data_IF_257898731542
#
_entry.id   IF_257898731542
#
_cell.length_a   1.000
_cell.length_b   1.000
_cell.length_c   1.000
_cell.angle_alpha   90.00
_cell.angle_beta   90.00
_cell.angle_gamma   90.00
#
_symmetry.space_group_name_H-M   'P 1'
#
loop_
_entity.id
_entity.type
_entity.pdbx_description
1 polymer ?
#
# COMPACT_ATOMS: atom_id res chain seq x y z
N UNK A 1 -11.26 3.81 8.39
CA UNK A 1 -10.29 4.57 8.95
C UNK A 1 -9.89 5.57 10.14
N UNK A 2 -9.91 7.12 10.02
CA UNK A 2 -9.38 7.52 10.77
C UNK A 2 -10.10 7.43 12.23
N UNK A 3 -11.14 7.37 12.58
CA UNK A 3 -11.96 7.07 13.59
C UNK A 3 -11.81 5.72 14.64
N UNK A 4 -11.16 4.80 13.43
CA UNK A 4 -11.14 3.43 14.15
C UNK A 4 -9.33 3.20 14.29
N UNK A 5 -8.51 4.46 13.74
CA UNK A 5 -6.92 4.39 14.13
C UNK A 5 -6.16 2.97 12.76
N UNK A 6 -7.07 2.64 11.55
CA UNK A 6 -6.35 1.87 10.68
C UNK A 6 -5.89 2.55 9.64
N UNK A 7 -4.66 1.60 9.56
CA UNK A 7 -3.42 2.36 8.74
C UNK A 7 -3.36 2.18 7.21
N UNK A 8 -4.30 1.49 6.90
CA UNK A 8 -5.26 1.14 5.54
C UNK A 8 -6.46 1.83 4.96
N UNK A 9 -6.32 2.68 4.06
CA UNK A 9 -7.79 2.45 3.22
C UNK A 9 -7.87 1.63 2.16
N UNK A 10 -8.71 0.82 1.84
CA UNK A 10 -9.44 -0.22 1.20
C UNK A 10 -10.09 0.62 -0.14
N UNK A 11 -9.88 0.87 -1.38
CA UNK A 11 -10.63 1.26 -2.77
C UNK A 11 -10.76 -0.19 -3.31
N UNK A 12 -11.98 0.69 -3.92
CA UNK A 12 -12.49 -0.32 -5.29
C UNK A 12 -12.10 0.05 -6.72
N UNK A 13 -11.25 -0.67 -7.35
CA UNK A 13 -10.80 -0.79 -8.95
C UNK A 13 -12.22 -0.47 -9.34
N UNK A 14 -13.19 -1.16 -9.79
CA UNK A 14 -14.43 -0.75 -10.48
C UNK A 14 -14.63 0.61 -10.32
N UNK A 15 -14.78 1.29 -9.36
CA UNK A 15 -14.99 3.01 -9.52
C UNK A 15 -13.77 3.64 -10.08
N UNK A 16 -12.54 3.54 -9.46
CA UNK A 16 -11.37 4.11 -10.63
C UNK A 16 -11.26 4.27 -12.21
N UNK A 17 -11.91 2.20 -12.46
CA UNK A 17 -12.25 2.06 -13.78
C UNK A 17 -12.89 3.48 -14.12
N UNK A 18 -14.03 3.71 -13.47
CA UNK A 18 -15.09 4.47 -13.68
C UNK A 18 -14.28 6.04 -13.86
N UNK A 19 -14.11 6.48 -12.98
CA UNK A 19 -13.34 8.38 -13.20
C UNK A 19 -11.51 8.18 -13.65
N UNK A 20 -11.35 7.09 -14.12
CA UNK A 20 -9.66 6.82 -14.40
C UNK A 20 -9.21 6.13 -15.07
N UNK A 21 -9.75 5.56 -15.94
CA UNK A 21 -9.44 4.36 -17.01
C UNK A 21 -7.99 4.21 -17.01
N UNK A 22 -6.94 4.97 -17.86
CA UNK A 22 -6.09 5.47 -17.62
C UNK A 22 -4.92 4.60 -17.10
N UNK A 23 -5.29 5.58 -15.59
CA UNK A 23 -4.54 4.84 -14.41
C UNK A 23 -4.60 3.60 -13.64
N UNK A 24 -6.28 2.98 -13.85
CA UNK A 24 -6.20 1.77 -13.99
C UNK A 24 -5.40 0.62 -14.75
N UNK A 25 -5.25 1.33 -15.52
CA UNK A 25 -3.96 0.51 -16.41
C UNK A 25 -2.93 0.35 -16.53
N UNK A 26 -2.50 1.72 -15.86
CA UNK A 26 -1.00 1.97 -15.05
C UNK A 26 -0.97 1.12 -13.84
N UNK A 27 -2.20 1.23 -13.15
CA UNK A 27 -2.17 0.17 -11.77
C UNK A 27 -1.71 -1.11 -11.81
N UNK A 28 -2.72 -1.45 -12.48
CA UNK A 28 -2.54 -3.06 -12.66
C UNK A 28 -1.59 -3.35 -13.60
N UNK A 29 -0.67 -3.06 -14.25
CA UNK A 29 0.49 -3.57 -15.29
C UNK A 29 2.28 -2.50 -14.90
N UNK A 30 2.03 -1.94 -14.08
CA UNK A 30 2.93 -0.90 -13.66
C UNK A 30 2.52 -0.25 -11.87
N UNK A 31 2.30 -1.15 -11.27
CA UNK A 31 2.00 -0.82 -9.64
C UNK A 31 3.21 -0.61 -9.03
N UNK A 32 3.82 -0.73 -8.95
CA UNK A 32 5.32 -0.26 -8.10
C UNK A 32 5.19 1.26 -8.61
N UNK A 33 5.26 1.71 -8.92
CA UNK A 33 5.15 3.77 -9.65
C UNK A 33 3.84 4.13 -9.14
N UNK A 34 2.61 3.60 -9.21
CA UNK A 34 1.33 4.00 -9.06
C UNK A 34 1.22 3.82 -7.36
N UNK A 35 1.50 2.80 -6.81
CA UNK A 35 1.25 2.41 -5.50
C UNK A 35 1.73 3.68 -4.47
N UNK A 36 3.05 4.00 -4.72
CA UNK A 36 4.23 4.79 -3.96
C UNK A 36 3.55 6.53 -3.85
N UNK A 37 2.91 6.69 -5.24
CA UNK A 37 2.29 7.95 -5.63
C UNK A 37 0.82 7.98 -4.95
N UNK A 38 -0.08 6.95 -4.86
CA UNK A 38 -1.06 7.04 -4.14
C UNK A 38 -0.73 6.74 -3.14
N UNK A 39 -0.09 6.53 -2.09
CA UNK A 39 0.22 6.42 -0.59
C UNK A 39 0.73 7.78 -0.20
N UNK A 40 1.28 8.29 -0.82
CA UNK A 40 1.75 9.90 -1.06
C UNK A 40 0.31 11.12 -0.77
N UNK A 41 -0.65 11.10 -2.03
CA UNK A 41 -1.56 11.44 -1.93
C UNK A 41 -2.73 11.41 -0.63
N UNK A 42 -2.41 9.74 -0.52
CA UNK A 42 -3.20 9.73 0.65
C UNK A 42 -3.07 10.24 1.80
N UNK A 43 -1.71 10.48 1.96
CA UNK A 43 -1.02 11.22 3.19
C UNK A 43 -1.42 12.60 3.20
N UNK A 44 -1.23 13.26 2.09
CA UNK A 44 -1.65 14.31 2.14
C UNK A 44 -3.00 15.37 1.99
N UNK A 45 -3.96 13.91 1.99
CA UNK A 45 -5.45 14.30 2.16
C UNK A 45 -5.65 14.25 3.49
N UNK A 46 -5.12 13.12 4.19
CA UNK A 46 -5.56 13.23 5.72
C UNK A 46 -4.73 14.10 6.04
N UNK A 47 -3.64 14.35 5.97
CA UNK A 47 -3.04 15.62 6.52
C UNK A 47 -3.71 16.80 6.45
N UNK A 48 -4.51 17.50 5.59
CA UNK A 48 -5.57 18.39 5.39
C UNK A 48 -6.69 18.39 6.31
N UNK A 49 -7.40 16.59 6.16
CA UNK A 49 -8.55 16.67 7.12
C UNK A 49 -8.13 16.51 8.72
N UNK A 50 -7.02 15.67 8.74
CA UNK A 50 -7.09 15.44 10.11
C UNK A 50 -5.70 15.61 10.36
N UNK A 51 -4.98 16.62 10.83
CA UNK A 51 -3.22 16.83 11.21
C UNK A 51 -2.88 16.11 12.29
N UNK A 52 -3.58 15.84 13.57
CA UNK A 52 -3.13 15.20 14.54
C UNK A 52 -3.07 13.37 13.94
N UNK A 53 -3.99 12.88 13.39
CA UNK A 53 -4.02 11.99 13.01
C UNK A 53 -2.78 11.17 12.11
N UNK A 54 -2.51 11.98 11.13
CA UNK A 54 -1.16 12.27 10.15
C UNK A 54 0.32 12.57 10.48
N UNK A 55 0.48 13.11 12.38
CA UNK A 55 1.35 13.16 13.09
C UNK A 55 1.73 11.57 13.40
N UNK A 56 0.82 10.62 14.02
CA UNK A 56 0.60 9.50 14.50
C UNK A 56 0.90 8.18 13.78
N UNK A 57 0.63 8.73 12.79
CA UNK A 57 0.74 7.27 11.73
C UNK A 57 1.79 7.93 10.41
N UNK A 58 3.66 7.38 10.82
CA UNK A 58 4.28 7.91 9.57
C UNK A 58 3.70 7.45 8.33
N UNK A 59 3.05 6.03 8.18
CA UNK A 59 3.01 5.56 6.82
C UNK A 59 1.43 5.28 6.94
N UNK A 60 1.00 5.74 5.52
CA UNK A 60 -0.65 5.10 5.32
C UNK A 60 -0.84 4.91 4.02
N UNK A 61 -1.34 3.32 3.86
CA UNK A 61 -1.33 2.34 3.11
C UNK A 61 -2.82 2.47 2.30
N UNK A 62 -2.51 2.18 0.53
CA UNK A 62 -3.69 1.50 0.12
C UNK A 62 -4.23 0.20 -0.57
N UNK A 63 -5.12 -0.39 0.01
CA UNK A 63 -5.43 -1.39 -0.01
C UNK A 63 -6.40 -1.70 -1.25
N UNK A 64 -6.36 -2.71 -2.48
CA UNK A 64 -7.11 -2.54 -3.53
C UNK A 64 -8.41 -4.02 -3.72
N UNK A 65 -9.61 -3.81 -3.89
CA UNK A 65 -10.76 -4.47 -4.15
C UNK A 65 -11.21 -4.30 -5.48
N UNK A 66 -12.28 -5.73 -5.79
CA UNK A 66 -12.77 -5.31 -6.83
C UNK A 66 -12.23 -6.69 -7.48
N UNK A 67 -12.64 -6.29 -9.00
CA UNK A 67 -12.33 -6.95 -10.03
C UNK A 67 -11.57 -6.65 -11.08
N UNK A 68 -10.25 -7.33 -11.23
CA UNK A 68 -9.18 -7.38 -11.56
C UNK A 68 -9.11 -8.19 -13.18
N UNK A 69 -10.40 -8.90 -13.51
CA UNK A 69 -10.31 -9.31 -15.19
C UNK A 69 -9.37 -10.57 -15.07
N UNK A 70 -8.65 -10.08 -16.47
CA UNK A 70 -7.67 -11.13 -16.56
C UNK A 70 -6.29 -10.91 -15.76
N UNK A 71 -5.92 -10.52 -14.46
CA UNK A 71 -5.06 -10.43 -13.23
C UNK A 71 -5.60 -11.38 -12.09
N UNK A 72 -6.82 -11.41 -12.40
CA UNK A 72 -7.03 -12.87 -11.40
C UNK A 72 -6.42 -14.32 -11.64
N UNK A 73 -5.81 -15.19 -10.93
CA UNK A 73 -4.49 -15.57 -11.17
C UNK A 73 -4.83 -17.13 -9.94
N UNK A 74 -4.95 -18.20 -10.68
CA UNK A 74 -4.73 -19.21 -9.18
C UNK A 74 -2.92 -19.51 -9.47
N UNK A 75 -2.29 -19.51 -8.04
CA UNK A 75 -1.08 -20.07 -8.19
C UNK A 75 -0.25 -21.05 -9.49
N UNK A 76 -1.06 -21.89 -9.81
CA UNK A 76 -0.53 -22.29 -11.32
C UNK A 76 -0.43 -21.93 -12.13
N UNK A 77 -1.20 -20.75 -12.58
CA UNK A 77 -1.27 -19.62 -13.42
C UNK A 77 -0.74 -18.41 -13.57
N UNK A 78 0.09 -18.12 -11.96
CA UNK A 78 1.06 -16.79 -11.84
C UNK A 78 2.21 -17.35 -12.51
N UNK A 79 2.38 -16.78 -13.53
CA UNK A 79 3.84 -17.15 -14.66
C UNK A 79 4.67 -15.54 -14.45
N UNK A 80 5.68 -15.68 -14.64
CA UNK A 80 6.55 -14.53 -14.77
C UNK A 80 6.40 -13.62 -15.47
N UNK A 81 5.30 -13.56 -16.11
CA UNK A 81 4.67 -12.56 -17.28
C UNK A 81 3.79 -11.25 -16.45
N UNK A 82 3.44 -11.67 -14.89
CA UNK A 82 2.84 -11.07 -13.85
C UNK A 82 3.66 -10.26 -13.02
N UNK A 83 5.17 -10.07 -13.85
CA UNK A 83 5.98 -9.43 -12.68
C UNK A 83 5.44 -8.20 -12.98
N UNK A 84 5.91 -7.12 -11.73
CA UNK A 84 5.55 -5.79 -11.82
C UNK A 84 4.27 -5.52 -11.97
N UNK A 85 2.97 -6.42 -12.27
CA UNK A 85 1.60 -6.14 -12.03
C UNK A 85 0.79 -6.29 -10.72
N UNK A 86 0.10 -5.85 -10.87
CA UNK A 86 -1.29 -6.15 -9.51
C UNK A 86 -1.84 -7.21 -10.03
N UNK A 87 -2.09 -8.24 -8.62
CA UNK A 87 -2.74 -9.20 -9.37
C UNK A 87 -3.79 -9.79 -8.41
N UNK A 88 -4.79 -10.69 -8.03
CA UNK A 88 -5.66 -11.30 -6.76
C UNK A 88 -5.79 -12.74 -7.27
N UNK A 89 -4.97 -12.97 -6.31
CA UNK A 89 -4.58 -14.74 -6.32
C UNK A 89 -5.64 -15.42 -5.20
N UNK A 90 -6.12 -16.43 -5.33
CA UNK A 90 -6.96 -17.20 -4.98
C UNK A 90 -6.03 -18.41 -4.90
N UNK A 91 -6.85 -19.04 -2.87
CA UNK A 91 -6.26 -20.09 -3.04
C UNK A 91 -6.41 -20.81 -1.18
N UNK A 92 -6.23 -21.98 -1.24
CA UNK A 92 -6.12 -22.25 0.54
C UNK A 92 -5.01 -21.83 1.16
N UNK A 93 -5.21 -21.29 2.72
CA UNK A 93 -3.77 -20.71 3.18
C UNK A 93 -3.38 -22.20 3.47
N UNK A 94 -2.32 -22.99 3.91
CA UNK A 94 -1.48 -24.17 4.23
C UNK A 94 -0.67 -24.11 5.47
N UNK A 95 0.18 -23.06 5.12
CA UNK A 95 0.91 -22.81 6.61
C UNK A 95 0.82 -21.13 7.28
N UNK A 96 0.85 -20.73 8.17
CA UNK A 96 1.21 -18.92 8.91
C UNK A 96 2.41 -19.08 9.18
N UNK A 97 3.56 -18.63 9.25
CA UNK A 97 4.57 -18.22 9.93
C UNK A 97 4.41 -17.41 11.20
N UNK A 98 5.48 -17.60 12.22
CA UNK A 98 5.47 -16.68 13.53
C UNK A 98 6.17 -15.08 12.91
N UNK A 99 5.26 -14.25 13.46
CA UNK A 99 5.23 -12.76 13.63
C UNK A 99 6.51 -12.21 14.14
N UNK A 100 7.42 -11.84 13.10
CA UNK A 100 8.47 -11.18 13.56
C UNK A 100 8.67 -9.57 13.33
N UNK A 101 9.05 -8.47 14.26
CA UNK A 101 9.15 -7.68 13.88
C UNK A 101 10.34 -6.78 12.94
N UNK A 102 10.37 -5.81 11.89
CA UNK A 102 10.84 -5.47 10.60
C UNK A 102 11.05 -4.25 11.12
N UNK A 103 12.54 -3.39 11.25
CA UNK A 103 13.08 -2.13 11.40
C UNK A 103 12.32 -1.66 10.14
N UNK A 104 12.39 -0.67 10.39
CA UNK A 104 12.19 0.72 9.40
C UNK A 104 12.77 2.06 9.46
N UNK A 105 12.92 2.45 10.60
CA UNK A 105 13.95 3.32 10.66
C UNK A 105 14.68 3.90 11.85
N UNK A 106 16.05 4.37 11.94
CA UNK A 106 16.57 4.06 13.38
C UNK A 106 17.21 5.26 13.73
N UNK A 107 17.04 6.06 14.39
CA UNK A 107 17.24 7.32 14.98
C UNK A 107 18.39 7.05 15.76
N UNK A 108 19.49 7.59 15.32
CA UNK A 108 20.99 7.62 15.78
C UNK A 108 20.96 9.40 16.71
N UNK A 109 21.76 8.46 17.94
CA UNK A 109 21.98 10.21 18.83
C UNK A 109 23.63 10.01 18.80
N UNK A 110 24.43 11.09 18.94
CA UNK A 110 25.91 11.53 18.94
C UNK A 110 25.49 11.94 20.77
N UNK A 111 26.29 11.71 21.46
CA UNK A 111 26.38 12.07 22.91
C UNK A 111 27.51 13.45 22.63
N UNK A 112 28.67 13.20 22.26
CA UNK A 112 29.56 14.21 22.23
C UNK A 112 28.97 15.38 21.36
N UNK A 113 28.66 15.62 20.46
CA UNK A 113 28.11 16.59 19.96
C UNK A 113 26.40 17.18 20.18
N UNK A 114 25.35 16.49 20.77
CA UNK A 114 24.43 16.28 21.47
C UNK A 114 23.15 16.80 20.35
N UNK A 115 23.68 16.01 19.07
CA UNK A 115 23.03 15.68 17.93
C UNK A 115 22.21 14.69 17.45
N UNK A 116 21.09 15.16 17.44
CA UNK A 116 20.04 13.54 16.85
C UNK A 116 19.77 12.76 15.22
N UNK A 117 20.50 12.13 14.55
CA UNK A 117 20.29 11.99 13.17
C UNK A 117 18.86 11.32 13.18
N UNK A 118 17.95 11.94 12.35
CA UNK A 118 16.29 11.59 11.98
C UNK A 118 16.48 10.85 10.80
#
# INVERSE_FOLDING_TARGET
MVANGECRLNVNINDLRKKSPQRVTGLLNAAHEELPAFHRALKEYVSSVATNYAKTQEELFVGFEGSFGSKHVSPRTLNARHLGNLVCVERIVTKCSLVRPKVVRSVHYCPATKKTLE
#
